data_IF_517450190619
#
_entry.id   IF_517450190619
#
_cell.length_a   1.000
_cell.length_b   1.000
_cell.length_c   1.000
_cell.angle_alpha   90.00
_cell.angle_beta   90.00
_cell.angle_gamma   90.00
#
_symmetry.space_group_name_H-M   'P 1'
#
loop_
_entity.id
_entity.type
_entity.pdbx_description
1 polymer ?
#
# COMPACT_ATOMS: atom_id res chain seq x y z
N UNK A 1 -33.98 60.12 -15.21
CA UNK A 1 -33.22 58.59 -14.74
C UNK A 1 -32.50 57.89 -15.26
N UNK A 2 -31.72 57.86 -16.26
CA UNK A 2 -30.19 57.68 -16.08
C UNK A 2 -30.02 56.18 -15.53
N UNK A 3 -29.03 55.24 -16.04
CA UNK A 3 -28.17 55.00 -17.36
C UNK A 3 -27.75 53.77 -17.50
N UNK A 4 -27.49 53.40 -18.78
CA UNK A 4 -26.38 51.95 -19.29
C UNK A 4 -25.06 52.55 -19.20
N UNK A 5 -24.38 51.00 -19.38
CA UNK A 5 -23.08 50.83 -19.46
C UNK A 5 -22.49 50.96 -18.59
N UNK A 6 -21.23 50.87 -18.15
CA UNK A 6 -19.85 49.85 -19.07
C UNK A 6 -19.27 48.91 -19.29
N UNK A 7 -18.89 47.77 -19.78
CA UNK A 7 -17.66 46.75 -19.81
C UNK A 7 -16.87 47.31 -19.43
N UNK A 8 -15.75 46.31 -19.32
CA UNK A 8 -14.28 45.95 -19.59
C UNK A 8 -13.06 46.71 -18.91
N UNK A 9 -11.94 45.99 -18.50
CA UNK A 9 -10.60 45.79 -17.71
C UNK A 9 -10.66 46.05 -16.36
N UNK A 10 -9.78 45.18 -15.49
CA UNK A 10 -8.63 44.84 -16.10
C UNK A 10 -8.32 43.25 -15.32
N UNK A 11 -7.36 42.60 -16.06
CA UNK A 11 -6.79 41.41 -15.34
C UNK A 11 -5.75 41.91 -15.02
N UNK A 12 -4.72 41.12 -13.55
CA UNK A 12 -3.84 41.64 -12.92
C UNK A 12 -4.88 41.71 -11.35
N UNK A 13 -4.25 41.43 -10.57
CA UNK A 13 -3.54 40.73 -9.04
C UNK A 13 -2.96 40.05 -8.86
N UNK A 14 -2.45 38.89 -9.82
CA UNK A 14 -1.74 38.05 -9.40
C UNK A 14 -0.61 38.48 -8.16
N UNK A 15 0.07 37.28 -7.01
CA UNK A 15 0.91 37.81 -6.37
C UNK A 15 0.46 38.31 -5.12
N UNK A 16 -0.12 37.60 -3.75
CA UNK A 16 1.29 37.30 -2.87
C UNK A 16 0.24 36.90 -1.84
N UNK A 17 0.69 35.17 -1.30
CA UNK A 17 -0.10 34.78 -0.48
C UNK A 17 0.69 33.33 -0.26
N UNK A 18 1.55 32.89 -1.05
CA UNK A 18 2.95 31.85 -1.04
C UNK A 18 3.97 32.58 -0.24
N UNK A 19 3.51 32.90 1.24
CA UNK A 19 5.10 33.03 2.56
C UNK A 19 4.60 33.02 3.64
N UNK A 20 3.69 31.73 3.90
CA UNK A 20 3.04 31.62 5.66
C UNK A 20 2.70 29.96 6.18
N UNK A 21 3.32 29.55 5.54
CA UNK A 21 3.55 28.01 5.78
C UNK A 21 4.53 27.10 5.33
N UNK A 22 5.58 28.01 5.76
CA UNK A 22 6.91 27.12 5.81
C UNK A 22 7.89 27.78 7.28
N UNK A 23 6.91 27.41 8.14
CA UNK A 23 8.11 27.78 9.27
C UNK A 23 6.56 26.80 10.50
N UNK A 24 7.32 25.57 11.21
CA UNK A 24 7.27 24.98 11.76
C UNK A 24 7.67 23.27 11.78
N UNK A 25 9.51 23.24 11.19
CA UNK A 25 9.96 22.36 11.35
C UNK A 25 10.55 23.50 13.15
N UNK A 26 10.66 21.74 13.88
CA UNK A 26 11.10 22.27 15.48
C UNK A 26 9.45 21.20 16.35
N UNK A 27 9.69 20.58 17.16
CA UNK A 27 8.62 20.28 18.09
C UNK A 27 8.02 21.43 19.02
N UNK A 28 6.44 21.26 18.98
CA UNK A 28 6.50 20.42 20.48
C UNK A 28 5.66 20.15 20.66
N UNK A 29 5.25 18.87 21.54
CA UNK A 29 4.60 18.04 22.21
C UNK A 29 3.35 17.34 22.66
N UNK A 30 2.99 16.81 22.67
CA UNK A 30 1.48 15.64 23.15
C UNK A 30 0.37 16.47 22.94
N UNK A 31 0.23 17.64 23.67
CA UNK A 31 -1.00 18.21 23.49
C UNK A 31 -1.24 19.41 22.54
N UNK A 32 -0.54 19.26 21.37
CA UNK A 32 -0.72 19.97 20.13
C UNK A 32 -2.10 19.25 19.44
N UNK A 33 -1.94 18.17 19.17
CA UNK A 33 -3.36 16.92 18.93
C UNK A 33 -4.23 17.10 18.93
N UNK A 34 -4.85 17.34 20.41
CA UNK A 34 -6.48 17.50 20.61
C UNK A 34 -6.89 18.90 19.97
N UNK A 35 -5.61 20.06 19.74
CA UNK A 35 -6.37 21.49 18.96
C UNK A 35 -6.25 21.01 17.71
N UNK A 36 -5.79 20.44 17.09
CA UNK A 36 -5.84 19.85 15.44
C UNK A 36 -6.64 19.24 14.62
N UNK A 37 -7.48 18.51 15.57
CA UNK A 37 -8.47 17.94 15.35
C UNK A 37 -9.54 18.77 14.43
N UNK A 38 -9.79 19.69 14.98
CA UNK A 38 -11.10 20.64 14.71
C UNK A 38 -11.00 21.02 12.75
N UNK A 39 -9.48 21.23 12.56
CA UNK A 39 -9.58 21.73 11.05
C UNK A 39 -9.74 20.31 10.07
N UNK A 40 -10.29 19.06 10.25
CA UNK A 40 -10.39 18.44 9.75
C UNK A 40 -12.19 18.13 8.85
N UNK A 41 -12.82 18.00 7.80
CA UNK A 41 -14.41 17.83 7.76
C UNK A 41 -14.77 16.40 8.61
N UNK A 42 -15.69 16.91 9.56
CA UNK A 42 -16.47 15.68 10.28
C UNK A 42 -16.23 14.85 9.83
N UNK A 43 -16.64 13.89 8.60
CA UNK A 43 -16.88 13.05 7.90
C UNK A 43 -15.48 12.17 8.21
N UNK A 44 -14.59 12.88 7.18
CA UNK A 44 -13.12 12.62 7.50
C UNK A 44 -12.41 12.27 9.42
N UNK A 45 -12.84 13.40 9.88
CA UNK A 45 -12.57 12.49 11.72
C UNK A 45 -13.21 11.31 11.56
N UNK A 46 -14.66 11.20 11.14
CA UNK A 46 -15.18 9.94 11.71
C UNK A 46 -14.24 8.69 10.88
N UNK A 47 -14.26 9.01 9.68
CA UNK A 47 -13.26 7.68 9.12
C UNK A 47 -12.01 7.36 9.25
N UNK A 48 -10.97 8.55 9.83
CA UNK A 48 -10.27 8.08 10.39
C UNK A 48 -10.27 7.67 12.01
N UNK A 49 -10.89 8.17 12.83
CA UNK A 49 -11.81 7.52 14.10
C UNK A 49 -11.78 6.25 14.00
N UNK A 50 -12.83 6.22 13.09
CA UNK A 50 -13.29 4.43 12.92
C UNK A 50 -11.96 3.77 12.64
N UNK A 51 -11.32 4.27 11.67
CA UNK A 51 -10.24 3.00 11.54
C UNK A 51 -9.26 2.95 12.18
N UNK A 52 -8.87 3.70 13.21
CA UNK A 52 -8.42 3.78 14.25
C UNK A 52 -8.89 2.78 15.49
N UNK A 53 -10.48 3.25 15.60
CA UNK A 53 -11.35 2.31 16.53
C UNK A 53 -11.34 1.19 15.57
N UNK A 54 -11.03 0.32 14.46
CA UNK A 54 -11.11 -0.72 14.27
C UNK A 54 -9.98 -1.19 14.56
N UNK A 55 -8.75 -0.65 14.44
CA UNK A 55 -7.67 -1.44 15.02
C UNK A 55 -7.26 -1.37 16.29
N UNK A 56 -7.78 -0.56 17.08
CA UNK A 56 -7.67 -0.55 18.53
C UNK A 56 -8.70 -1.67 18.84
N UNK A 57 -9.86 -1.73 18.82
CA UNK A 57 -10.96 -2.59 19.17
C UNK A 57 -10.53 -4.10 18.56
N UNK A 58 -10.07 -4.38 17.60
CA UNK A 58 -9.32 -5.40 17.04
C UNK A 58 -7.98 -6.29 17.42
N UNK A 59 -7.15 -5.10 18.03
CA UNK A 59 -5.68 -5.38 18.11
C UNK A 59 -5.11 -5.12 19.53
N UNK A 60 -5.99 -3.97 19.89
CA UNK A 60 -5.75 -3.22 21.34
C UNK A 60 -5.93 -4.34 22.76
N UNK A 61 -5.32 -5.01 23.25
CA UNK A 61 -5.50 -5.51 24.48
C UNK A 61 -3.93 -5.80 24.86
N UNK A 62 -2.92 -4.62 25.13
CA UNK A 62 -2.22 -4.66 26.10
C UNK A 62 -1.99 -3.18 27.15
N UNK A 63 -3.02 -3.83 27.82
CA UNK A 63 -3.00 -2.70 29.53
C UNK A 63 -1.32 -3.26 30.00
N UNK A 64 -1.10 -2.04 30.39
CA UNK A 64 0.05 -1.73 31.51
C UNK A 64 -0.41 -0.28 31.72
N UNK A 65 -1.01 0.03 33.28
CA UNK A 65 -0.69 1.39 34.34
C UNK A 65 0.44 1.54 34.35
N UNK A 66 0.85 2.99 34.32
CA UNK A 66 1.36 3.39 34.97
C UNK A 66 1.90 4.92 34.73
N UNK A 67 1.14 6.21 35.80
CA UNK A 67 1.14 7.60 35.44
C UNK A 67 2.96 8.02 35.66
N UNK A 68 3.53 8.87 34.70
CA UNK A 68 4.80 9.15 35.30
C UNK A 68 4.08 10.87 35.96
N UNK A 69 4.96 10.83 37.38
CA UNK A 69 4.59 12.24 38.29
C UNK A 69 5.52 13.21 37.10
N UNK A 70 5.25 15.01 37.25
CA UNK A 70 6.00 15.90 36.93
C UNK A 70 6.92 16.22 38.08
N UNK A 71 8.59 16.38 37.48
CA UNK A 71 9.19 17.60 37.80
C UNK A 71 9.68 18.04 37.57
N UNK A 72 9.55 19.33 37.29
CA UNK A 72 10.44 20.82 37.22
C UNK A 72 12.03 20.88 37.32
N UNK A 73 12.57 21.71 36.71
CA UNK A 73 13.05 22.61 36.35
C UNK A 73 14.89 22.36 35.22
N UNK A 74 15.81 23.30 35.17
CA UNK A 74 16.06 24.94 34.78
C UNK A 74 16.80 24.85 34.17
N UNK A 75 17.28 25.80 32.86
CA UNK A 75 18.50 26.19 32.65
C UNK A 75 19.56 25.65 31.99
N UNK A 76 20.64 26.19 31.25
CA UNK A 76 20.87 27.93 30.77
C UNK A 76 21.22 27.62 29.46
N UNK A 77 20.98 28.74 28.75
CA UNK A 77 22.21 29.40 27.43
C UNK A 77 23.19 29.85 27.57
N UNK A 78 24.20 29.71 26.60
CA UNK A 78 24.90 30.47 26.29
C UNK A 78 25.58 30.33 24.86
N UNK A 79 25.17 31.62 24.23
CA UNK A 79 25.96 32.15 23.10
C UNK A 79 27.46 32.35 22.78
N UNK A 80 28.15 32.18 22.23
CA UNK A 80 28.70 33.76 21.64
C UNK A 80 28.93 33.44 20.17
N UNK A 81 28.68 34.67 19.67
CA UNK A 81 29.48 35.25 17.88
C UNK A 81 30.60 35.68 18.37
N UNK A 82 31.33 35.80 17.40
CA UNK A 82 31.50 36.62 16.12
C UNK A 82 33.05 35.90 15.02
N UNK A 83 33.19 36.10 13.84
CA UNK A 83 33.42 36.85 12.68
C UNK A 83 34.49 36.36 11.88
N UNK A 84 34.64 36.78 10.55
CA UNK A 84 35.59 37.27 9.94
C UNK A 84 35.51 36.92 8.59
N UNK A 85 35.43 38.07 7.65
CA UNK A 85 34.55 38.15 5.91
C UNK A 85 35.99 37.71 4.71
N UNK A 86 35.05 37.33 4.17
CA UNK A 86 35.25 36.87 2.47
C UNK A 86 36.73 37.32 1.89
N UNK A 87 37.38 37.05 0.79
CA UNK A 87 36.10 37.58 -0.67
C UNK A 87 35.69 36.30 -1.71
N UNK A 88 35.26 36.60 -2.54
CA UNK A 88 34.44 36.17 -3.86
C UNK A 88 35.52 36.16 -4.90
N UNK A 89 35.25 34.93 -5.54
CA UNK A 89 35.49 35.07 -7.07
C UNK A 89 34.66 33.94 -8.07
N UNK A 90 33.76 34.47 -8.51
CA UNK A 90 32.89 34.34 -9.84
C UNK A 90 33.54 33.17 -11.20
N UNK A 91 33.43 32.19 -11.20
CA UNK A 91 33.44 31.70 -13.32
C UNK A 91 32.41 30.87 -13.20
N UNK A 92 31.49 31.88 -14.42
CA UNK A 92 30.62 31.15 -15.63
C UNK A 92 31.01 30.32 -16.35
N UNK A 93 30.88 29.02 -16.67
CA UNK A 93 30.77 28.50 -18.20
C UNK A 93 29.87 28.18 -18.50
N UNK A 94 29.00 27.64 -19.81
CA UNK A 94 27.63 27.90 -20.26
C UNK A 94 27.79 25.92 -21.19
N UNK A 95 26.70 25.85 -21.76
CA UNK A 95 26.20 24.55 -22.68
C UNK A 95 26.89 24.11 -23.82
N UNK A 96 27.01 23.26 -24.38
CA UNK A 96 26.62 22.92 -25.72
C UNK A 96 25.80 22.42 -26.05
N UNK A 97 25.26 22.62 -27.35
CA UNK A 97 23.74 22.25 -28.03
C UNK A 97 23.58 20.71 -28.70
N UNK A 98 22.21 20.67 -28.32
CA UNK A 98 21.87 19.61 -29.53
C UNK A 98 22.73 18.54 -30.62
N UNK A 99 22.58 17.53 -30.71
CA UNK A 99 22.20 16.95 -31.77
C UNK A 99 21.32 15.55 -31.73
N UNK A 100 20.43 15.33 -32.32
CA UNK A 100 19.16 14.54 -32.53
C UNK A 100 19.67 12.86 -33.77
N UNK A 101 18.98 12.32 -33.86
CA UNK A 101 19.37 10.69 -33.07
C UNK A 101 20.14 9.92 -34.46
N UNK A 102 20.69 9.07 -34.23
CA UNK A 102 20.55 7.75 -36.14
C UNK A 102 18.83 6.77 -35.55
N UNK A 103 18.97 6.21 -36.97
CA UNK A 103 17.71 5.51 -36.89
C UNK A 103 17.46 4.14 -36.40
N UNK A 104 16.18 3.18 -36.56
CA UNK A 104 15.70 2.13 -36.49
C UNK A 104 16.38 1.56 -37.54
N UNK A 105 17.09 0.14 -37.49
CA UNK A 105 16.59 -1.01 -38.15
C UNK A 105 16.17 -2.16 -37.19
N UNK A 106 15.10 -2.27 -37.65
CA UNK A 106 14.16 -3.80 -37.30
C UNK A 106 14.84 -5.11 -37.63
N UNK A 107 15.08 -5.99 -36.58
CA UNK A 107 15.35 -6.97 -37.07
C UNK A 107 13.91 -8.15 -36.39
N UNK A 108 13.04 -8.26 -37.24
CA UNK A 108 11.67 -9.35 -37.09
C UNK A 108 12.59 -10.63 -37.08
N UNK A 109 12.19 -11.43 -35.87
CA UNK A 109 12.69 -12.76 -35.56
C UNK A 109 11.39 -13.22 -34.80
N UNK A 110 10.17 -14.06 -35.48
CA UNK A 110 9.35 -14.68 -35.64
C UNK A 110 10.03 -16.00 -35.10
N UNK A 111 9.59 -16.06 -33.70
CA UNK A 111 10.29 -18.00 -33.30
C UNK A 111 8.32 -18.72 -33.53
N UNK A 112 8.31 -19.13 -33.49
CA UNK A 112 7.09 -20.54 -33.68
C UNK A 112 6.42 -20.17 -32.11
N UNK A 113 4.99 -20.02 -33.08
CA UNK A 113 3.90 -20.39 -31.81
C UNK A 113 3.79 -21.93 -31.80
N UNK A 114 4.12 -22.99 -30.57
CA UNK A 114 3.35 -24.20 -29.85
C UNK A 114 4.01 -24.72 -28.61
N UNK A 115 3.54 -23.78 -27.84
CA UNK A 115 2.80 -24.32 -26.32
C UNK A 115 2.10 -24.06 -25.95
N UNK A 116 1.36 -25.22 -25.49
CA UNK A 116 0.28 -24.38 -24.38
C UNK A 116 0.28 -24.39 -23.67
N UNK A 117 0.61 -22.65 -23.13
CA UNK A 117 0.72 -22.12 -22.00
C UNK A 117 -0.48 -21.89 -21.45
N UNK A 118 -1.21 -22.43 -20.39
CA UNK A 118 -2.40 -22.68 -20.12
C UNK A 118 -2.23 -21.86 -18.38
N UNK A 119 -2.07 -20.28 -18.26
CA UNK A 119 -2.62 -19.54 -17.59
C UNK A 119 -2.35 -19.72 -16.35
N UNK A 120 -1.23 -20.34 -15.74
CA UNK A 120 -0.87 -20.20 -14.52
C UNK A 120 0.98 -20.20 -14.67
N UNK A 121 1.35 -19.18 -13.33
CA UNK A 121 2.84 -18.94 -12.77
C UNK A 121 3.49 -18.62 -13.95
N UNK A 122 3.67 -17.49 -14.69
CA UNK A 122 4.48 -16.46 -15.87
C UNK A 122 5.72 -16.00 -14.96
N UNK A 123 5.96 -15.61 -13.97
CA UNK A 123 6.69 -15.10 -13.04
C UNK A 123 7.24 -15.59 -11.90
N UNK A 124 7.97 -16.23 -12.06
CA UNK A 124 9.28 -16.44 -11.04
C UNK A 124 10.22 -17.04 -11.41
N UNK A 125 11.27 -16.38 -11.78
CA UNK A 125 12.61 -17.09 -11.68
C UNK A 125 13.03 -17.76 -10.89
N UNK A 126 12.69 -17.99 -9.45
CA UNK A 126 12.88 -18.80 -8.58
C UNK A 126 11.81 -19.71 -8.89
N UNK A 127 12.54 -21.19 -9.45
CA UNK A 127 11.77 -22.44 -9.41
C UNK A 127 10.95 -22.96 -8.41
N UNK A 128 10.21 -22.01 -7.50
CA UNK A 128 9.71 -22.47 -6.26
C UNK A 128 8.27 -23.90 -6.58
N UNK A 129 8.51 -25.07 -5.53
CA UNK A 129 7.39 -26.13 -5.68
C UNK A 129 6.27 -25.33 -5.25
N UNK A 130 5.54 -25.04 -5.90
CA UNK A 130 3.88 -24.69 -5.14
C UNK A 130 2.92 -25.68 -5.24
N UNK A 131 2.29 -25.50 -3.69
CA UNK A 131 0.98 -26.92 -3.64
C UNK A 131 -0.09 -26.32 -4.64
N UNK A 132 -0.43 -25.28 -4.76
CA UNK A 132 -1.23 -24.55 -5.57
C UNK A 132 -0.95 -23.29 -6.87
N UNK A 133 -1.39 -23.77 -7.49
CA UNK A 133 -1.32 -22.54 -8.94
C UNK A 133 -1.98 -21.14 -8.63
N UNK A 134 -1.12 -20.41 -8.66
CA UNK A 134 -1.42 -18.88 -8.94
C UNK A 134 -2.07 -18.18 -10.67
N UNK A 135 -3.41 -17.55 -10.09
CA UNK A 135 -3.48 -16.53 -11.24
C UNK A 135 -2.92 -16.45 -12.21
N UNK A 136 -2.85 -16.18 -13.18
CA UNK A 136 -2.08 -15.68 -13.98
C UNK A 136 -2.25 -14.08 -13.62
N UNK A 137 -3.35 -13.29 -13.44
CA UNK A 137 -4.22 -11.92 -13.42
C UNK A 137 -5.18 -12.19 -12.05
N UNK A 138 -4.16 -11.49 -11.12
CA UNK A 138 -5.12 -11.61 -9.64
C UNK A 138 -6.04 -10.65 -9.91
N UNK A 139 -7.64 -11.02 -9.58
CA UNK A 139 -8.78 -9.86 -9.77
C UNK A 139 -9.38 -10.30 -8.47
N UNK A 140 -8.74 -9.45 -7.10
CA UNK A 140 -8.83 -9.97 -5.66
C UNK A 140 -10.07 -9.10 -4.80
N UNK A 141 -10.32 -9.70 -4.11
CA UNK A 141 -10.95 -8.59 -3.21
C UNK A 141 -10.53 -9.14 -1.17
N UNK A 142 -10.13 -7.81 -0.98
CA UNK A 142 -10.22 -8.26 0.38
C UNK A 142 -11.05 -8.54 1.45
N UNK A 143 -11.98 -9.55 2.33
CA UNK A 143 -12.47 -9.74 2.95
C UNK A 143 -11.64 -10.07 4.44
N UNK A 144 -12.64 -9.03 5.31
CA UNK A 144 -12.75 -9.25 7.03
C UNK A 144 -13.34 -10.31 7.30
N UNK A 145 -12.59 -10.50 8.97
CA UNK A 145 -13.64 -11.87 9.49
C UNK A 145 -15.07 -11.66 9.80
N UNK A 146 -15.78 -10.50 9.88
CA UNK A 146 -16.79 -10.64 10.32
C UNK A 146 -17.70 -11.05 8.43
N UNK A 147 -17.40 -10.76 7.53
CA UNK A 147 -18.05 -11.25 6.27
C UNK A 147 -18.01 -12.63 6.58
N UNK A 148 -16.65 -13.12 6.23
CA UNK A 148 -16.20 -14.96 6.33
C UNK A 148 -17.35 -15.26 7.07
N UNK A 149 -17.51 -14.92 8.27
CA UNK A 149 -18.44 -15.84 9.64
C UNK A 149 -20.12 -15.70 9.68
N UNK A 150 -19.95 -14.36 8.51
CA UNK A 150 -21.56 -14.39 8.40
C UNK A 150 -22.63 -15.13 7.54
N UNK A 151 -23.76 -15.48 7.57
CA UNK A 151 -24.48 -16.07 6.82
C UNK A 151 -24.32 -16.14 5.44
N UNK A 152 -24.19 -14.73 5.16
CA UNK A 152 -24.33 -14.00 3.47
C UNK A 152 -22.52 -14.20 3.18
N UNK A 153 -21.92 -14.90 3.83
CA UNK A 153 -20.59 -15.32 2.43
C UNK A 153 -20.97 -16.13 1.58
N UNK A 154 -21.98 -16.84 0.85
CA UNK A 154 -22.09 -17.57 0.20
C UNK A 154 -22.75 -16.86 -0.69
N UNK A 155 -23.80 -16.65 -0.63
CA UNK A 155 -24.20 -15.14 -1.56
C UNK A 155 -23.37 -13.89 -1.80
N UNK A 156 -22.00 -13.41 -1.15
CA UNK A 156 -20.92 -13.14 -1.41
C UNK A 156 -20.22 -13.88 -2.40
N UNK A 157 -19.68 -14.93 -2.37
CA UNK A 157 -19.22 -16.02 -3.07
C UNK A 157 -19.71 -15.64 -4.54
N UNK A 158 -21.05 -16.00 -4.60
CA UNK A 158 -21.80 -15.74 -5.50
C UNK A 158 -21.77 -14.70 -6.56
N UNK A 159 -21.63 -13.30 -5.88
CA UNK A 159 -21.86 -12.14 -6.37
C UNK A 159 -20.40 -12.14 -6.85
N UNK A 160 -19.45 -12.10 -6.35
CA UNK A 160 -17.67 -11.90 -7.16
C UNK A 160 -17.68 -12.83 -7.70
N UNK A 161 -17.76 -13.54 -7.99
CA UNK A 161 -17.91 -14.96 -9.27
C UNK A 161 -18.28 -14.34 -10.23
N UNK A 162 -19.66 -13.88 -10.06
CA UNK A 162 -20.76 -13.56 -11.26
C UNK A 162 -19.80 -12.15 -11.83
N UNK A 163 -18.76 -11.43 -11.18
CA UNK A 163 -18.47 -10.73 -10.93
C UNK A 163 -16.50 -10.50 -11.89
N UNK A 164 -16.51 -12.03 -11.98
CA UNK A 164 -15.15 -12.42 -11.90
C UNK A 164 -14.12 -11.98 -11.31
N UNK A 165 -14.30 -12.47 -10.12
CA UNK A 165 -13.21 -12.24 -9.00
C UNK A 165 -12.71 -14.12 -8.91
N UNK A 166 -11.39 -13.83 -9.15
CA UNK A 166 -10.65 -14.82 -8.82
C UNK A 166 -9.96 -15.58 -7.36
N UNK A 167 -9.92 -14.08 -6.62
CA UNK A 167 -9.00 -13.91 -5.36
C UNK A 167 -9.14 -13.73 -4.18
N UNK A 168 -9.53 -14.33 -2.91
CA UNK A 168 -10.32 -13.49 -1.53
C UNK A 168 -8.75 -13.43 -1.18
N UNK A 169 -8.47 -12.21 -0.46
CA UNK A 169 -7.55 -12.13 0.53
C UNK A 169 -7.88 -11.72 1.81
N UNK A 170 -8.21 -12.99 3.04
CA UNK A 170 -9.06 -13.46 3.73
C UNK A 170 -8.11 -13.12 4.94
N UNK A 171 -8.67 -12.27 6.05
CA UNK A 171 -8.13 -11.90 7.44
C UNK A 171 -8.31 -13.28 8.42
N UNK A 172 -7.31 -13.92 9.04
CA UNK A 172 -7.20 -15.09 9.69
C UNK A 172 -7.05 -14.64 11.01
N UNK A 173 -6.92 -13.00 11.42
CA UNK A 173 -6.96 -12.61 12.74
C UNK A 173 -8.24 -12.02 13.04
N UNK A 174 -9.29 -11.60 14.16
CA UNK A 174 -8.29 -12.96 15.44
C UNK A 174 -9.31 -14.43 15.49
N UNK A 175 -9.55 -14.54 14.69
CA UNK A 175 -9.84 -15.77 14.24
C UNK A 175 -9.99 -16.69 13.34
N UNK A 176 -9.68 -17.76 12.85
CA UNK A 176 -9.41 -18.80 11.45
C UNK A 176 -10.87 -19.10 10.93
N UNK A 177 -11.20 -18.98 9.63
CA UNK A 177 -12.06 -19.43 9.32
C UNK A 177 -12.02 -21.18 9.36
N UNK A 178 -13.09 -21.40 9.50
CA UNK A 178 -13.42 -22.72 9.67
C UNK A 178 -13.56 -23.40 8.27
N UNK A 179 -12.84 -25.23 8.64
CA UNK A 179 -12.52 -25.78 7.19
C UNK A 179 -13.92 -25.79 6.63
N UNK A 180 -14.83 -25.68 6.81
CA UNK A 180 -15.83 -25.46 5.92
C UNK A 180 -15.90 -24.09 4.96
N UNK A 181 -15.53 -23.03 5.54
CA UNK A 181 -15.66 -21.82 4.93
C UNK A 181 -14.67 -22.03 3.80
N UNK A 182 -13.07 -22.77 4.15
CA UNK A 182 -11.88 -22.81 2.77
C UNK A 182 -12.42 -23.55 1.85
N UNK A 183 -13.47 -24.83 2.32
CA UNK A 183 -13.91 -25.82 1.15
C UNK A 183 -14.58 -24.97 0.46
N UNK A 184 -15.47 -24.45 0.97
CA UNK A 184 -16.14 -23.63 -0.12
C UNK A 184 -16.02 -22.70 -1.12
N UNK A 185 -14.92 -22.11 -0.40
CA UNK A 185 -14.40 -20.64 -1.04
C UNK A 185 -13.69 -21.13 -2.33
N UNK A 186 -12.87 -22.54 -1.91
CA UNK A 186 -11.96 -23.74 -3.18
C UNK A 186 -13.02 -24.11 -4.20
N UNK A 187 -13.73 -24.45 -3.93
CA UNK A 187 -14.80 -25.06 -4.36
C UNK A 187 -15.57 -24.38 -5.38
N UNK A 188 -15.80 -22.61 -4.75
CA UNK A 188 -16.78 -21.70 -6.09
C UNK A 188 -15.23 -21.62 -7.15
N UNK A 189 -13.66 -22.01 -6.78
CA UNK A 189 -12.82 -21.47 -7.45
C UNK A 189 -12.59 -20.51 -7.27
N UNK A 190 -11.91 -19.95 -6.23
CA UNK A 190 -11.07 -18.74 -5.83
C UNK A 190 -9.76 -19.38 -5.09
N UNK A 191 -8.91 -18.50 -5.45
CA UNK A 191 -7.33 -18.62 -5.20
C UNK A 191 -7.68 -17.95 -3.68
N UNK A 192 -7.15 -18.43 -2.58
CA UNK A 192 -7.17 -17.85 -1.51
C UNK A 192 -6.09 -17.59 -0.54
N UNK A 193 -6.24 -16.67 -0.30
CA UNK A 193 -4.61 -15.81 0.16
C UNK A 193 -4.90 -15.43 1.62
N UNK A 194 -3.71 -15.95 2.50
CA UNK A 194 -4.36 -15.38 4.17
C UNK A 194 -3.53 -14.01 4.65
N UNK A 195 -4.16 -13.08 4.82
CA UNK A 195 -4.07 -12.12 5.41
C UNK A 195 -3.80 -12.33 7.09
N UNK A 196 -2.07 -11.60 7.39
CA UNK A 196 -1.52 -11.54 8.47
C UNK A 196 -1.54 -10.45 8.94
N UNK A 197 -1.68 -9.62 9.92
CA UNK A 197 -1.22 -8.44 10.21
C UNK A 197 -0.42 -8.79 11.50
N UNK A 198 1.17 -8.32 11.06
CA UNK A 198 1.90 -8.43 11.74
C UNK A 198 2.42 -7.06 12.65
N UNK A 199 2.67 -6.24 12.56
CA UNK A 199 2.48 -5.26 13.94
C UNK A 199 1.69 -4.34 13.18
N UNK A 200 0.39 -4.72 14.05
CA UNK A 200 -1.02 -3.55 13.68
C UNK A 200 -0.55 -2.05 13.66
N UNK A 201 0.21 -1.32 14.50
CA UNK A 201 0.37 -0.01 14.65
C UNK A 201 1.96 0.09 14.33
N UNK A 202 2.70 -0.58 13.70
CA UNK A 202 3.97 -0.92 13.05
C UNK A 202 5.30 -1.01 14.36
N UNK A 203 6.02 -1.69 14.47
CA UNK A 203 6.64 -2.62 15.72
C UNK A 203 7.81 -1.24 15.95
N UNK A 204 7.12 -1.11 17.58
CA UNK A 204 7.65 0.05 18.32
C UNK A 204 8.98 -0.54 19.53
N UNK A 205 9.73 -1.35 19.58
CA UNK A 205 10.30 -1.91 19.62
C UNK A 205 11.84 -2.22 18.89
N UNK A 206 13.03 -2.58 19.44
CA UNK A 206 13.96 -3.20 18.43
C UNK A 206 14.68 -3.82 20.11
N UNK A 207 15.11 -5.32 19.81
CA UNK A 207 14.55 -6.11 18.36
C UNK A 207 12.91 -5.78 18.77
N UNK A 208 12.03 -6.57 17.88
CA UNK A 208 10.57 -7.26 18.01
C UNK A 208 10.46 -8.31 18.99
N UNK A 209 9.82 -7.90 19.76
CA UNK A 209 9.01 -8.75 21.00
C UNK A 209 9.43 -10.64 20.57
N UNK A 210 10.09 -11.41 20.52
CA UNK A 210 9.93 -12.78 20.58
C UNK A 210 8.56 -13.65 20.31
N UNK A 211 7.58 -13.62 21.31
CA UNK A 211 6.43 -13.92 22.29
C UNK A 211 5.36 -13.35 21.02
N UNK A 212 5.43 -12.45 20.72
CA UNK A 212 4.75 -11.56 19.73
C UNK A 212 5.32 -12.32 18.04
N UNK A 213 6.16 -12.38 17.93
CA UNK A 213 6.33 -12.76 16.41
C UNK A 213 5.94 -14.56 16.56
N UNK A 214 6.77 -15.42 17.63
CA UNK A 214 5.96 -16.40 17.51
C UNK A 214 4.49 -16.95 17.17
N UNK A 215 3.94 -16.20 18.38
CA UNK A 215 2.14 -16.16 17.88
C UNK A 215 2.06 -15.58 16.39
N UNK A 216 2.40 -14.95 15.74
CA UNK A 216 2.57 -14.34 14.19
C UNK A 216 2.60 -15.23 13.30
N UNK A 217 4.02 -16.04 13.44
CA UNK A 217 4.21 -17.57 12.79
C UNK A 217 3.42 -18.15 12.95
N UNK A 218 3.10 -19.29 13.73
CA UNK A 218 2.01 -19.98 14.33
C UNK A 218 0.38 -19.69 14.09
N UNK A 219 0.30 -18.51 13.86
CA UNK A 219 -1.16 -18.16 12.84
C UNK A 219 -0.82 -18.34 11.41
N UNK A 220 0.33 -18.24 11.17
CA UNK A 220 0.70 -18.01 9.72
C UNK A 220 0.76 -19.39 8.94
N UNK A 221 1.68 -20.40 9.78
CA UNK A 221 1.80 -21.83 9.74
C UNK A 221 -0.18 -22.48 9.91
N UNK A 222 -0.80 -22.17 10.66
CA UNK A 222 -2.17 -22.38 10.94
C UNK A 222 -2.96 -22.03 9.87
N UNK A 223 -2.42 -20.86 8.90
CA UNK A 223 -3.51 -20.82 7.79
C UNK A 223 -2.43 -21.29 6.71
N UNK A 224 -1.51 -21.37 6.58
CA UNK A 224 -1.04 -22.80 5.56
C UNK A 224 -1.58 -24.13 5.50
N UNK A 225 -1.56 -24.86 6.67
CA UNK A 225 -2.38 -25.50 6.99
C UNK A 225 -3.43 -25.84 6.86
N UNK A 226 -4.69 -25.07 7.29
CA UNK A 226 -5.69 -24.51 6.79
C UNK A 226 -6.26 -24.94 5.43
N UNK A 227 -5.09 -24.91 4.48
CA UNK A 227 -5.63 -24.86 2.88
C UNK A 227 -5.09 -23.52 1.83
N UNK A 228 -4.81 -22.31 2.75
CA UNK A 228 -4.54 -21.10 2.13
C UNK A 228 -3.31 -21.77 1.03
N UNK A 229 -3.25 -20.99 -0.39
CA UNK A 229 -2.32 -21.02 -1.00
C UNK A 229 -1.66 -20.10 -0.93
N UNK A 230 -1.28 -19.03 -0.05
CA UNK A 230 -0.42 -18.02 -0.08
C UNK A 230 -0.96 -17.06 1.06
N UNK A 231 0.42 -16.80 1.82
CA UNK A 231 0.44 -15.96 3.07
C UNK A 231 0.82 -14.87 2.65
N UNK A 232 -0.18 -13.75 3.42
CA UNK A 232 0.27 -12.54 2.75
C UNK A 232 0.95 -11.30 4.15
N UNK A 233 1.67 -11.29 4.39
CA UNK A 233 2.23 -10.66 5.57
C UNK A 233 1.52 -9.11 5.42
N UNK A 234 0.69 -8.25 6.32
CA UNK A 234 0.58 -7.01 6.59
C UNK A 234 1.47 -6.37 7.79
N UNK A 235 1.94 -5.07 7.69
CA UNK A 235 2.20 -3.90 8.71
C UNK A 235 3.77 -4.82 9.00
N UNK A 236 4.12 -5.45 8.25
CA UNK A 236 5.99 -5.27 8.73
C UNK A 236 6.82 -4.69 8.17
N UNK A 237 6.46 -3.81 9.90
CA UNK A 237 7.34 -2.22 9.64
C UNK A 237 7.73 -1.78 10.67
N UNK A 238 8.11 -0.88 10.80
CA UNK A 238 8.34 -0.10 12.19
C UNK A 238 7.33 0.87 12.22
N UNK A 239 7.06 1.28 13.65
CA UNK A 239 6.09 2.50 13.50
C UNK A 239 6.80 3.76 12.59
N UNK A 240 5.69 4.58 11.99
CA UNK A 240 6.23 5.84 11.24
C UNK A 240 6.59 6.99 12.34
N UNK A 241 6.11 7.05 13.22
CA UNK A 241 6.19 8.33 14.29
C UNK A 241 7.37 7.83 15.75
N UNK A 242 8.01 6.69 15.71
CA UNK A 242 8.70 6.66 16.41
C UNK A 242 9.97 6.32 16.41
N UNK A 243 11.10 6.99 16.97
CA UNK A 243 12.13 7.56 16.83
C UNK A 243 13.39 6.07 17.89
N UNK A 244 13.51 5.29 17.98
CA UNK A 244 14.52 4.01 18.76
C UNK A 244 15.72 5.17 18.69
N UNK A 245 15.79 5.49 19.97
CA UNK A 245 17.21 5.93 20.09
C UNK A 245 18.14 5.21 19.57
N UNK A 246 19.21 5.51 18.85
CA UNK A 246 20.64 4.86 18.32
C UNK A 246 20.01 3.62 17.50
N UNK A 247 19.03 3.52 16.60
CA UNK A 247 18.46 2.36 15.62
C UNK A 247 18.86 3.19 14.32
N UNK A 248 19.56 2.89 13.30
CA UNK A 248 19.73 3.17 12.15
C UNK A 248 18.68 2.88 10.97
N UNK A 249 18.67 3.15 10.00
CA UNK A 249 17.86 2.76 9.14
C UNK A 249 18.78 1.29 8.33
N UNK A 250 19.74 1.12 8.42
CA UNK A 250 20.35 -0.06 8.34
C UNK A 250 20.07 -1.25 9.12
N UNK A 251 20.15 -0.87 10.22
CA UNK A 251 19.55 -1.77 11.16
C UNK A 251 18.21 -2.18 11.12
N UNK A 252 17.62 -1.13 11.13
CA UNK A 252 15.89 -1.21 10.68
C UNK A 252 15.99 -2.35 9.51
N UNK A 253 16.46 -1.42 8.50
CA UNK A 253 16.56 -2.68 6.86
C UNK A 253 16.52 -4.34 7.30
N UNK A 254 17.76 -4.55 7.98
CA UNK A 254 18.02 -5.76 8.54
C UNK A 254 17.19 -6.80 9.41
N UNK A 255 16.69 -5.36 10.20
CA UNK A 255 15.83 -6.84 11.35
C UNK A 255 14.37 -6.74 10.34
N UNK A 256 14.32 -6.13 9.33
CA UNK A 256 12.73 -6.52 8.62
C UNK A 256 13.38 -7.62 7.50
N UNK A 257 14.32 -7.80 7.28
CA UNK A 257 14.97 -8.51 6.55
C UNK A 257 14.94 -10.22 7.23
N UNK A 258 15.47 -10.04 8.60
CA UNK A 258 15.79 -11.15 9.33
C UNK A 258 14.49 -11.31 9.83
N UNK A 259 13.50 -10.74 10.08
CA UNK A 259 12.08 -11.26 10.24
C UNK A 259 11.27 -11.93 8.99
N UNK A 260 11.48 -11.24 8.15
CA UNK A 260 10.97 -12.03 6.35
C UNK A 260 11.35 -13.47 6.42
N UNK A 261 13.06 -13.80 6.58
CA UNK A 261 14.06 -14.95 6.22
C UNK A 261 13.07 -16.21 7.90
N UNK A 262 12.38 -15.37 8.86
CA UNK A 262 11.80 -16.26 9.53
C UNK A 262 10.33 -16.80 9.29
N UNK A 263 9.76 -15.93 8.56
CA UNK A 263 8.59 -16.27 7.87
C UNK A 263 8.71 -17.29 6.86
N UNK A 264 9.91 -16.96 5.78
CA UNK A 264 9.96 -18.04 4.75
C UNK A 264 10.88 -19.85 5.54
N UNK A 265 11.49 -19.49 6.27
CA UNK A 265 11.90 -20.45 7.31
C UNK A 265 10.81 -21.32 7.96
N UNK A 266 9.72 -20.85 8.23
CA UNK A 266 8.43 -21.58 8.58
C UNK A 266 7.45 -21.85 7.80
N UNK A 267 7.16 -21.53 6.37
CA UNK A 267 6.19 -21.08 5.74
C UNK A 267 6.62 -22.22 4.35
N UNK A 268 7.74 -22.30 3.74
CA UNK A 268 8.16 -22.30 2.88
C UNK A 268 7.94 -24.26 2.89
N UNK A 269 7.90 -25.21 3.83
CA UNK A 269 7.23 -26.55 3.80
C UNK A 269 6.44 -26.83 3.59
N UNK A 270 5.33 -26.21 3.35
CA UNK A 270 4.14 -25.82 3.34
C UNK A 270 3.89 -25.64 2.00
N UNK A 271 4.96 -25.04 0.79
CA UNK A 271 4.82 -24.79 -0.46
C UNK A 271 3.70 -23.91 -0.67
N UNK A 272 3.63 -23.15 0.34
CA UNK A 272 2.83 -21.63 0.19
C UNK A 272 3.88 -21.05 -0.19
N UNK A 273 3.03 -19.66 -1.28
CA UNK A 273 3.54 -18.65 -1.64
C UNK A 273 3.70 -17.54 -0.30
N UNK A 274 4.38 -16.74 -0.49
CA UNK A 274 4.26 -15.85 0.39
C UNK A 274 4.55 -14.44 0.37
N UNK A 275 3.57 -13.64 0.55
CA UNK A 275 3.73 -12.00 -0.20
C UNK A 275 4.31 -11.42 1.34
N UNK A 276 3.82 -10.31 1.09
CA UNK A 276 3.76 -9.01 2.26
C UNK A 276 2.89 -7.42 1.25
N UNK A 277 2.01 -6.73 2.52
CA UNK A 277 2.17 -5.46 1.78
C UNK A 277 3.49 -4.40 1.90
N UNK A 278 3.28 -3.37 1.69
CA UNK A 278 3.86 -2.01 1.64
C UNK A 278 3.29 -1.09 1.15
N UNK A 279 3.77 -0.04 2.09
CA UNK A 279 3.18 1.14 1.96
C UNK A 279 2.87 1.87 0.40
N UNK A 280 2.25 2.54 -0.03
CA UNK A 280 2.09 3.21 -1.73
C UNK A 280 3.00 4.19 -1.56
N UNK A 281 3.85 4.68 -0.75
CA UNK A 281 5.10 5.77 -1.19
C UNK A 281 6.43 4.73 -1.33
N UNK A 282 6.19 3.35 -0.73
CA UNK A 282 7.97 2.59 -1.43
C UNK A 282 7.97 2.49 -2.61
N UNK A 283 7.19 2.12 -3.32
CA UNK A 283 7.80 2.11 -4.70
C UNK A 283 8.25 3.91 -5.09
N UNK A 284 8.45 4.85 -4.59
CA UNK A 284 8.43 5.92 -5.02
C UNK A 284 9.62 6.34 -4.10
N UNK A 285 10.28 5.55 -2.99
CA UNK A 285 11.29 6.40 -2.19
C UNK A 285 12.11 5.16 -2.16
N UNK A 286 13.55 4.98 -1.40
CA UNK A 286 14.52 4.38 -1.65
C UNK A 286 15.32 3.89 -0.15
N UNK A 287 14.90 5.17 0.83
CA UNK A 287 15.28 5.15 2.46
C UNK A 287 14.24 5.51 3.13
N UNK A 288 12.92 4.53 3.02
CA UNK A 288 12.35 4.96 4.06
C UNK A 288 12.44 3.93 5.61
N UNK A 289 11.76 5.18 6.62
CA UNK A 289 12.27 5.32 7.77
C UNK A 289 11.23 3.83 8.82
N UNK A 290 10.67 3.49 7.73
CA UNK A 290 9.65 2.33 8.23
C UNK A 290 10.64 1.04 8.25
N UNK A 291 11.49 1.13 7.54
CA UNK A 291 12.13 -0.21 7.62
C UNK A 291 11.32 -1.31 5.86
N UNK A 292 10.92 -0.77 5.25
CA UNK A 292 10.31 -1.22 4.39
C UNK A 292 10.84 -0.61 2.76
N UNK A 293 11.21 -1.46 1.51
CA UNK A 293 12.37 -1.36 0.69
C UNK A 293 12.16 -2.31 0.05
N UNK A 294 11.64 -1.96 -1.77
CA UNK A 294 11.62 -2.89 -2.48
C UNK A 294 12.21 -3.70 -2.86
N UNK A 295 13.76 -3.49 -3.17
CA UNK A 295 14.78 -4.52 -3.01
C UNK A 295 14.90 -5.57 -2.10
N UNK A 296 14.61 -5.23 -0.50
CA UNK A 296 14.70 -5.91 0.53
C UNK A 296 13.65 -6.96 0.53
N UNK A 297 12.28 -6.38 0.17
CA UNK A 297 11.12 -7.09 0.25
C UNK A 297 11.54 -8.83 -0.95
N UNK A 298 11.88 -7.98 -2.09
CA UNK A 298 12.05 -9.22 -3.19
C UNK A 298 12.85 -9.80 -2.76
N UNK A 299 13.77 -10.13 -2.27
CA UNK A 299 14.84 -11.14 -1.70
C UNK A 299 14.00 -12.60 -0.96
N UNK A 300 12.68 -12.05 -0.74
CA UNK A 300 12.32 -12.75 0.45
C UNK A 300 10.74 -14.05 -0.26
N UNK A 301 10.38 -12.62 -1.17
CA UNK A 301 8.64 -12.89 -1.20
C UNK A 301 8.32 -13.15 -2.28
N UNK A 302 7.66 -13.85 -3.05
CA UNK A 302 6.52 -14.09 -4.15
C UNK A 302 5.96 -12.78 -4.47
N UNK A 303 5.09 -12.28 -3.62
CA UNK A 303 4.51 -11.17 -4.15
C UNK A 303 4.46 -10.24 -3.26
N UNK A 304 4.81 -8.95 -3.68
CA UNK A 304 4.56 -7.90 -3.01
C UNK A 304 3.24 -6.96 -3.55
N UNK A 305 2.94 -6.34 -2.26
CA UNK A 305 1.26 -5.77 -2.51
C UNK A 305 1.53 -4.35 -2.25
N UNK A 306 1.80 -3.40 -3.02
CA UNK A 306 1.55 -1.54 -3.00
C UNK A 306 0.58 -1.46 -2.65
N UNK A 307 0.16 -0.62 -1.09
CA UNK A 307 -1.02 -0.34 -1.12
C UNK A 307 -1.20 1.14 -1.56
N UNK A 308 -1.69 1.39 -2.86
CA UNK A 308 -1.45 2.92 -3.82
C UNK A 308 -2.99 3.23 -3.67
N UNK A 309 -3.02 3.60 -2.49
CA UNK A 309 -4.84 4.34 -2.23
C UNK A 309 -4.35 5.62 -2.72
N UNK A 310 -4.88 6.74 -3.75
CA UNK A 310 -4.94 7.36 -3.73
C UNK A 310 -4.84 8.47 -2.77
N UNK A 311 -6.07 8.67 -2.06
CA UNK A 311 -6.22 9.51 -0.68
C UNK A 311 -5.43 9.51 0.02
N UNK A 312 -4.70 8.22 0.21
CA UNK A 312 -3.51 8.15 1.36
C UNK A 312 -2.12 8.99 0.81
N UNK A 313 -1.82 9.62 0.08
CA UNK A 313 -0.93 10.45 -0.49
C UNK A 313 -0.85 11.58 -0.31
N UNK A 314 -0.42 11.92 1.60
CA UNK A 314 -0.87 13.22 2.29
C UNK A 314 0.23 13.97 1.57
N UNK A 315 0.17 15.52 1.37
CA UNK A 315 1.51 16.29 1.08
C UNK A 315 1.24 16.27 -0.82
N UNK A 316 1.30 14.70 -1.60
CA UNK A 316 0.61 15.31 -2.97
C UNK A 316 -0.08 15.11 -3.57
N UNK A 317 -0.98 16.59 -3.51
CA UNK A 317 -2.13 16.62 -4.56
C UNK A 317 -2.37 15.76 -5.74
N UNK A 318 -1.21 15.78 -6.98
CA UNK A 318 -0.98 14.89 -8.05
C UNK A 318 -1.74 13.75 -7.58
N UNK A 319 -0.80 13.13 -7.04
CA UNK A 319 -1.50 11.95 -6.70
C UNK A 319 -2.68 11.64 -6.26
N UNK A 320 -3.52 12.18 -5.04
CA UNK A 320 -4.57 12.14 -4.70
C UNK A 320 -5.46 12.26 -5.63
N UNK A 321 -5.40 13.46 -6.58
CA UNK A 321 -6.17 13.98 -7.52
C UNK A 321 -6.26 12.95 -8.57
N UNK A 322 -5.19 12.06 -9.33
CA UNK A 322 -4.79 11.39 -10.46
C UNK A 322 -4.75 9.76 -10.18
N UNK A 323 -5.97 9.07 -9.63
CA UNK A 323 -5.98 7.88 -9.59
C UNK A 323 -5.21 6.98 -10.33
N UNK A 324 -5.24 7.07 -11.82
CA UNK A 324 -4.98 6.71 -12.86
C UNK A 324 -3.69 6.21 -12.66
N UNK A 325 -2.88 7.29 -12.92
CA UNK A 325 -1.36 7.92 -12.37
C UNK A 325 -1.14 7.33 -11.41
N UNK A 326 -1.64 7.40 -9.94
CA UNK A 326 -1.00 6.85 -8.78
C UNK A 326 -0.81 5.39 -8.92
N UNK A 327 -1.94 4.55 -9.57
CA UNK A 327 -1.67 3.27 -9.57
C UNK A 327 -0.76 2.81 -10.26
N UNK A 328 -0.46 3.89 -11.97
CA UNK A 328 0.54 3.25 -12.74
C UNK A 328 1.95 3.01 -12.63
N UNK A 329 1.78 4.73 -12.20
CA UNK A 329 3.40 5.11 -12.00
C UNK A 329 3.99 4.06 -10.73
N UNK A 330 3.10 4.00 -9.96
CA UNK A 330 3.38 3.35 -8.35
C UNK A 330 3.90 1.46 -9.14
N UNK A 331 2.93 1.13 -9.74
CA UNK A 331 3.13 -0.40 -9.74
C UNK A 331 4.46 -0.53 -10.92
N UNK A 332 4.55 0.41 -11.76
CA UNK A 332 5.98 0.62 -12.97
C UNK A 332 7.02 1.03 -12.11
N UNK A 333 7.14 1.94 -10.96
CA UNK A 333 8.11 1.62 -10.43
C UNK A 333 8.80 0.99 -9.41
N UNK A 334 7.64 0.23 -8.79
CA UNK A 334 7.63 -1.25 -7.92
C UNK A 334 8.75 -2.24 -8.84
N UNK A 335 7.93 -2.65 -9.72
CA UNK A 335 8.46 -3.65 -10.76
C UNK A 335 9.39 -3.39 -11.44
N UNK A 336 10.13 -2.31 -11.78
CA UNK A 336 11.89 -1.82 -11.83
C UNK A 336 12.53 -2.37 -10.66
N UNK A 337 12.25 -1.97 -9.65
CA UNK A 337 13.13 -2.63 -8.67
C UNK A 337 13.00 -4.05 -7.94
N UNK A 338 12.35 -5.08 -8.45
CA UNK A 338 11.90 -6.22 -8.14
C UNK A 338 12.15 -7.30 -9.33
N UNK A 339 13.16 -8.22 -8.84
CA UNK A 339 13.17 -9.25 -9.88
C UNK A 339 12.46 -10.67 -9.69
N UNK A 340 12.02 -10.92 -8.77
CA UNK A 340 11.63 -12.24 -8.49
C UNK A 340 9.92 -12.24 -7.88
N UNK A 341 9.64 -10.98 -7.20
CA UNK A 341 8.52 -11.16 -6.92
C UNK A 341 7.46 -10.49 -7.89
N UNK A 342 6.23 -10.92 -7.73
CA UNK A 342 4.87 -10.24 -8.79
C UNK A 342 4.62 -9.16 -7.94
N UNK A 343 3.87 -8.33 -8.58
CA UNK A 343 3.32 -7.25 -8.39
C UNK A 343 2.29 -6.86 -8.52
N UNK A 344 1.37 -6.85 -7.10
CA UNK A 344 -0.49 -7.14 -7.16
C UNK A 344 -0.62 -5.66 -6.52
N UNK A 345 -0.72 -4.33 -7.05
CA UNK A 345 -1.41 -2.97 -6.47
C UNK A 345 -2.51 -3.49 -5.60
N UNK A 346 -2.97 -2.82 -3.97
CA UNK A 346 -3.80 -2.33 -4.01
C UNK A 346 -4.34 -1.38 -4.20
N UNK A 347 -6.02 -1.68 -4.52
CA UNK A 347 -6.58 -0.20 -5.17
C UNK A 347 -7.54 0.61 -4.31
N UNK A 348 -8.09 1.38 -4.16
CA UNK A 348 -8.98 2.12 -2.81
C UNK A 348 -10.07 1.85 -4.09
N UNK A 349 -11.21 1.24 -2.73
CA UNK A 349 -12.60 0.59 -3.25
C UNK A 349 -13.88 1.65 -2.48
N UNK A 350 -13.29 2.57 -1.86
CA UNK A 350 -13.95 3.66 -0.80
C UNK A 350 -14.19 4.70 -1.35
N UNK A 351 -14.60 5.85 -0.61
CA UNK A 351 -15.16 7.19 -0.95
C UNK A 351 -13.87 8.45 -0.45
N UNK A 352 -13.41 8.12 0.36
CA UNK A 352 -12.01 8.67 0.99
C UNK A 352 -11.56 9.93 -0.57
N UNK A 353 -11.61 11.41 0.06
CA UNK A 353 -10.70 11.96 -0.70
C UNK A 353 -10.99 11.54 -2.38
N UNK A 354 -12.25 11.12 -3.04
CA UNK A 354 -12.47 10.64 -4.34
C UNK A 354 -12.62 12.07 -4.90
N UNK A 355 -13.20 12.95 -4.34
CA UNK A 355 -13.27 14.21 -4.75
C UNK A 355 -12.30 15.21 -5.12
N UNK A 356 -10.88 15.03 -4.75
CA UNK A 356 -9.75 15.73 -5.00
C UNK A 356 -9.57 15.60 -7.11
N UNK A 357 -10.15 14.23 -7.18
CA UNK A 357 -10.11 14.56 -9.14
C UNK A 357 -11.11 14.35 -9.69
N UNK A 358 -12.32 15.03 -9.35
CA UNK A 358 -13.31 15.52 -10.02
C UNK A 358 -14.14 14.34 -10.35
N UNK A 359 -14.03 12.99 -10.07
CA UNK A 359 -14.63 12.07 -10.66
C UNK A 359 -15.49 11.46 -9.62
N UNK A 360 -16.24 10.34 -10.54
CA UNK A 360 -17.61 9.82 -9.29
C UNK A 360 -16.65 8.46 -9.00
N UNK A 361 -17.01 7.93 -7.35
CA UNK A 361 -16.42 6.63 -7.24
C UNK A 361 -16.48 5.69 -7.86
N UNK A 362 -17.49 5.38 -8.91
CA UNK A 362 -17.04 4.70 -10.16
C UNK A 362 -15.65 4.58 -10.83
N UNK A 363 -16.07 6.10 -11.66
CA UNK A 363 -14.80 6.66 -12.59
C UNK A 363 -13.41 6.15 -11.98
N UNK A 364 -13.80 6.88 -10.66
CA UNK A 364 -12.20 7.00 -9.79
C UNK A 364 -11.24 5.28 -9.64
N UNK A 365 -13.26 4.26 -9.09
CA UNK A 365 -12.57 2.79 -9.43
C UNK A 365 -11.71 2.20 -10.43
N UNK A 366 -12.41 2.53 -11.60
CA UNK A 366 -12.54 2.35 -13.41
C UNK A 366 -10.87 2.86 -13.52
N UNK A 367 -10.30 3.96 -13.23
CA UNK A 367 -9.69 4.80 -13.40
C UNK A 367 -8.00 3.53 -12.73
N UNK A 368 -8.43 3.55 -11.64
CA UNK A 368 -7.67 2.49 -11.06
C UNK A 368 -7.74 1.11 -11.28
N UNK A 369 -8.26 0.60 -11.70
CA UNK A 369 -8.52 -0.54 -12.58
C UNK A 369 -8.04 -0.25 -13.57
N UNK A 370 -7.53 0.45 -14.71
CA UNK A 370 -7.43 0.27 -16.12
C UNK A 370 -5.61 0.49 -15.91
N UNK A 371 -5.56 1.08 -14.56
CA UNK A 371 -4.11 1.24 -14.86
C UNK A 371 -3.29 0.10 -14.18
N UNK A 372 -3.95 -0.97 -13.66
CA UNK A 372 -2.99 -2.01 -12.85
C UNK A 372 -3.21 -2.77 -14.35
N UNK A 373 -3.95 -2.61 -15.42
CA UNK A 373 -3.74 -3.58 -16.45
C UNK A 373 -3.00 -2.95 -17.29
N UNK A 374 -2.75 -1.50 -17.40
CA UNK A 374 -1.98 -0.98 -18.73
C UNK A 374 -0.30 -0.73 -17.98
N UNK A 375 -0.24 -0.80 -16.62
CA UNK A 375 1.35 -1.28 -16.31
C UNK A 375 1.55 -2.04 -16.39
N UNK A 376 0.98 -3.24 -16.73
CA UNK A 376 1.43 -4.95 -16.66
C UNK A 376 1.75 -5.70 -14.99
N UNK A 377 1.02 -4.79 -14.17
CA UNK A 377 0.76 -5.73 -12.91
C UNK A 377 -0.03 -7.14 -12.90
N UNK A 378 0.53 -8.14 -12.11
CA UNK A 378 -0.02 -9.17 -11.82
C UNK A 378 -0.92 -9.29 -11.80
N UNK A 379 -2.48 -7.87 -11.36
CA UNK A 379 -3.14 -8.06 -11.05
C UNK A 379 -3.46 -7.09 -10.09
N UNK A 380 -4.78 -7.02 -9.39
CA UNK A 380 -5.10 -6.37 -8.12
C UNK A 380 -5.79 -6.39 -7.20
N UNK A 381 -5.68 -6.44 -5.82
CA UNK A 381 -6.60 -6.37 -4.81
C UNK A 381 -7.81 -5.18 -4.24
N UNK A 382 -8.73 -5.00 -4.52
CA UNK A 382 -9.48 -3.84 -4.20
C UNK A 382 -9.98 -4.32 -2.89
N UNK A 383 -9.77 -2.91 -2.13
CA UNK A 383 -9.53 -2.64 -0.56
C UNK A 383 -10.94 -2.13 -0.34
N UNK A 384 -11.94 -2.61 1.06
CA UNK A 384 -12.49 -1.74 1.56
C UNK A 384 -12.82 -2.31 2.71
N UNK A 385 -12.48 -1.48 4.12
CA UNK A 385 -12.58 -1.84 5.11
C UNK A 385 -14.08 -2.74 5.78
N UNK A 386 -15.10 -1.63 4.97
CA UNK A 386 -16.64 -2.43 4.87
C UNK A 386 -16.63 -3.61 4.45
N UNK A 387 -16.02 -3.96 3.52
CA UNK A 387 -16.34 -5.02 2.48
C UNK A 387 -17.87 -4.89 1.91
N UNK A 388 -18.13 -3.30 1.75
CA UNK A 388 -19.15 -2.91 0.65
C UNK A 388 -18.46 -2.67 -0.34
N UNK A 389 -18.78 -3.31 -1.60
CA UNK A 389 -18.54 -3.80 -2.71
C UNK A 389 -19.64 -3.38 -3.78
N UNK A 390 -20.28 -2.74 -3.62
CA UNK A 390 -21.60 -2.90 -4.56
C UNK A 390 -20.82 -1.98 -5.78
N UNK A 391 -20.45 -0.88 -5.78
CA UNK A 391 -19.32 0.11 -6.35
C UNK A 391 -18.41 -0.29 -7.27
N UNK A 392 -18.12 -0.62 -6.43
CA UNK A 392 -16.94 -1.70 -6.94
C UNK A 392 -16.94 -2.49 -8.20
N UNK A 393 -18.18 -3.59 -7.83
CA UNK A 393 -19.01 -4.40 -8.93
C UNK A 393 -19.32 -3.37 -10.07
N UNK A 394 -19.90 -2.49 -10.01
CA UNK A 394 -20.31 -1.21 -10.99
C UNK A 394 -19.28 -0.93 -11.98
N UNK A 395 -17.71 -0.31 -11.52
CA UNK A 395 -17.15 -0.32 -11.76
C UNK A 395 -16.65 -1.68 -12.87
N UNK A 396 -16.35 -2.04 -12.02
CA UNK A 396 -15.54 -3.72 -12.75
C UNK A 396 -16.20 -4.73 -13.56
N UNK A 397 -17.73 -3.90 -14.23
CA UNK A 397 -18.51 -4.63 -15.21
C UNK A 397 -17.46 -3.88 -16.02
N UNK A 398 -17.33 -2.76 -16.51
CA UNK A 398 -17.33 -1.82 -17.66
C UNK A 398 -15.74 -1.69 -17.95
N UNK A 399 -14.61 -2.36 -17.78
CA UNK A 399 -13.48 -2.16 -18.14
C UNK A 399 -12.92 -3.55 -18.75
N UNK A 400 -11.58 -3.47 -19.09
CA UNK A 400 -10.33 -4.07 -19.75
C UNK A 400 -9.97 -5.47 -18.91
N UNK A 401 -10.03 -5.20 -18.01
CA UNK A 401 -9.43 -6.76 -16.93
C UNK A 401 -10.57 -7.73 -17.33
N UNK A 402 -11.85 -7.86 -17.96
CA UNK A 402 -12.64 -8.78 -18.57
C UNK A 402 -11.91 -9.55 -19.04
N UNK A 403 -11.05 -9.34 -20.20
CA UNK A 403 -10.65 -9.96 -20.94
C UNK A 403 -9.63 -10.96 -20.81
N UNK A 404 -8.89 -10.66 -19.62
CA UNK A 404 -8.12 -11.91 -19.00
C UNK A 404 -9.31 -12.87 -18.42
N UNK A 405 -10.54 -12.64 -18.11
CA UNK A 405 -11.34 -13.77 -17.62
C UNK A 405 -11.59 -14.44 -18.41
N UNK A 406 -11.93 -14.23 -19.56
CA UNK A 406 -12.11 -15.38 -20.75
C UNK A 406 -10.96 -16.44 -21.42
N UNK A 407 -10.27 -16.25 -21.20
CA UNK A 407 -8.64 -16.23 -21.41
C UNK A 407 -8.32 -17.57 -20.49
N UNK A 408 -8.82 -17.27 -19.27
CA UNK A 408 -8.76 -18.53 -18.15
C UNK A 408 -10.09 -18.98 -18.04
#
# INVERSE_FOLDING_TARGET
>A
MRNFSNRSFSFIRRVSLISALFIFIVQPSLNTQAENRDLLPENQRQEISEFYHYLRNRYGQESSSEKPKQLSTTFENKKQENSLEKPISNKTQELPKSKQPPKEIAKTETVASNAIIENTDVVTNNKRNFAKPAPSFYRGLYINNALVRSKHFDKFLLTAKKHNINTLVIDIQPHLPSQEVIDLAEESGFYLVARVVVFPTGLKTYPAPKKHLSKILTRSEEGAKLGFAEIQLDYIRFADELQIKGLTLTKRYQHISDILAQFENQLRPYRVRIGADVFGRIPFNQHDNIGQRMELFDNHLDVIYPMLYPSHFYGDFYRRSKPYNTIKDGTILAQKRVKNSRIIPYIQAFGMKVSDSGLSVENYIRAQLDATVDSGAAGFIAWNARNDYTTFFKAIRAGRYIKHAKTE
#
